data_IF_749442668399
#
_entry.id   IF_749442668399
#
_cell.length_a   1.000
_cell.length_b   1.000
_cell.length_c   1.000
_cell.angle_alpha   90.00
_cell.angle_beta   90.00
_cell.angle_gamma   90.00
#
_symmetry.space_group_name_H-M   'P 1'
#
loop_
_entity.id
_entity.type
_entity.pdbx_description
1 polymer ?
#
# COMPACT_ATOMS: atom_id res chain seq x y z
N UNK A 1 -38.25 42.40 37.55
CA UNK A 1 -37.50 44.04 38.22
C UNK A 1 -36.67 43.69 39.23
N UNK A 2 -35.08 43.30 39.27
CA UNK A 2 -34.39 43.37 40.83
C UNK A 2 -33.23 44.22 39.76
N UNK A 3 -33.09 45.13 41.07
CA UNK A 3 -32.10 45.96 41.13
C UNK A 3 -30.82 45.93 41.68
N UNK A 4 -29.53 45.96 41.24
CA UNK A 4 -28.78 46.11 41.87
C UNK A 4 -28.24 45.71 43.01
N UNK A 5 -26.91 44.95 43.08
CA UNK A 5 -26.20 45.04 43.95
C UNK A 5 -24.55 45.39 43.48
N UNK A 6 -24.00 46.55 43.24
CA UNK A 6 -22.71 46.53 43.08
C UNK A 6 -21.44 46.40 43.91
N UNK A 7 -20.62 45.32 43.62
CA UNK A 7 -19.61 45.26 44.72
C UNK A 7 -18.33 45.53 43.74
N UNK A 8 -17.37 46.42 44.02
CA UNK A 8 -16.28 46.70 43.65
C UNK A 8 -15.17 45.66 44.44
N UNK A 9 -14.09 45.38 43.54
CA UNK A 9 -12.72 44.91 43.80
C UNK A 9 -11.85 45.52 42.93
N UNK A 10 -11.19 47.29 43.38
CA UNK A 10 -10.06 47.83 42.15
C UNK A 10 -9.05 48.06 43.13
N UNK A 11 -8.32 47.15 43.21
CA UNK A 11 -7.00 47.24 44.06
C UNK A 11 -6.13 46.34 42.78
N UNK A 12 -4.51 46.80 42.47
CA UNK A 12 -3.91 45.86 41.59
C UNK A 12 -3.63 44.86 41.89
N UNK A 13 -3.57 43.97 40.87
CA UNK A 13 -2.77 43.22 40.46
C UNK A 13 -2.17 42.71 38.98
N UNK A 14 -0.88 42.83 38.78
CA UNK A 14 -0.24 43.13 37.24
C UNK A 14 -1.02 41.92 37.32
N UNK A 15 -0.81 41.36 35.66
CA UNK A 15 -1.83 40.75 34.83
C UNK A 15 -0.56 39.31 35.72
N UNK A 16 -1.30 38.29 36.44
CA UNK A 16 -1.04 36.65 36.42
C UNK A 16 -0.27 36.45 35.07
N UNK A 17 1.26 36.11 34.83
CA UNK A 17 1.75 35.27 33.58
C UNK A 17 0.98 34.14 33.37
N UNK A 18 0.50 34.31 31.94
CA UNK A 18 -0.13 33.03 31.45
C UNK A 18 0.65 32.03 31.50
N UNK A 19 1.49 30.96 31.85
CA UNK A 19 2.07 30.25 31.86
C UNK A 19 1.69 29.23 31.30
N UNK A 20 1.07 29.10 29.72
CA UNK A 20 0.87 28.12 28.99
C UNK A 20 0.76 28.37 27.24
N UNK A 21 0.60 27.09 26.56
CA UNK A 21 0.79 26.96 25.09
C UNK A 21 -0.94 27.94 24.78
N UNK A 22 -0.64 28.97 23.84
CA UNK A 22 -2.16 29.66 23.32
C UNK A 22 -2.15 30.72 24.20
N UNK A 23 -0.88 31.57 25.34
CA UNK A 23 -1.20 32.61 25.95
C UNK A 23 -0.31 33.46 24.86
N UNK A 24 -1.01 34.91 25.23
CA UNK A 24 -0.53 36.38 24.44
C UNK A 24 0.85 36.45 24.75
N UNK A 25 1.68 36.79 23.83
CA UNK A 25 3.44 37.20 23.92
C UNK A 25 3.41 38.17 23.59
N UNK A 26 5.00 39.04 23.86
CA UNK A 26 5.17 39.77 22.88
C UNK A 26 7.11 40.35 23.51
N UNK A 27 8.14 40.86 22.77
CA UNK A 27 9.21 41.41 23.15
C UNK A 27 9.38 41.53 24.34
N UNK A 28 8.34 42.26 24.79
CA UNK A 28 8.70 42.94 26.16
C UNK A 28 7.73 41.73 27.80
N UNK A 29 7.14 40.40 26.70
CA UNK A 29 6.78 39.57 27.77
C UNK A 29 6.63 38.38 27.23
N UNK A 30 8.11 37.62 27.47
CA UNK A 30 8.71 36.83 26.92
C UNK A 30 7.65 35.26 27.38
N UNK A 31 7.28 34.34 26.99
CA UNK A 31 6.55 33.02 27.53
C UNK A 31 7.33 32.69 28.52
N UNK A 32 6.52 32.52 29.84
CA UNK A 32 7.14 31.61 31.06
C UNK A 32 7.10 30.02 30.74
N UNK A 33 8.34 29.63 30.73
CA UNK A 33 8.37 28.17 30.16
C UNK A 33 10.06 28.27 29.57
N UNK A 34 10.73 27.05 29.86
CA UNK A 34 12.01 26.37 28.90
C UNK A 34 11.48 26.37 27.22
N UNK A 35 10.48 26.22 27.42
CA UNK A 35 9.86 25.04 26.12
C UNK A 35 8.85 26.16 25.70
N UNK A 36 9.18 27.35 25.81
CA UNK A 36 7.83 27.60 25.33
C UNK A 36 8.50 29.28 24.43
N UNK A 37 7.97 29.44 22.70
CA UNK A 37 8.65 30.71 22.52
C UNK A 37 7.32 31.20 22.05
N UNK A 38 7.54 32.78 21.44
CA UNK A 38 6.62 34.12 21.37
C UNK A 38 6.73 33.58 19.37
N UNK A 39 5.39 32.74 19.63
CA UNK A 39 5.55 33.15 17.45
C UNK A 39 4.80 34.35 16.94
N UNK A 40 4.98 34.40 16.03
CA UNK A 40 4.64 35.56 14.93
C UNK A 40 3.42 36.08 14.86
N UNK A 41 2.06 35.14 15.61
CA UNK A 41 1.26 35.44 16.22
C UNK A 41 0.53 36.23 17.10
N UNK A 42 2.02 36.53 17.92
CA UNK A 42 1.81 36.87 19.32
C UNK A 42 1.00 36.26 20.27
N UNK A 43 1.46 34.61 20.34
CA UNK A 43 1.08 33.81 21.00
C UNK A 43 2.41 32.22 21.28
N UNK A 44 2.31 32.33 22.60
CA UNK A 44 3.08 31.43 23.35
C UNK A 44 2.97 30.00 22.11
N UNK A 45 4.05 29.37 22.05
CA UNK A 45 4.16 28.16 21.07
C UNK A 45 4.79 27.12 21.81
N UNK A 46 4.70 26.01 21.63
CA UNK A 46 6.24 24.86 22.04
C UNK A 46 7.58 25.52 21.27
N UNK A 47 8.70 26.14 21.61
CA UNK A 47 9.57 25.67 21.33
C UNK A 47 10.45 24.55 20.93
N UNK A 48 10.35 24.23 20.00
CA UNK A 48 10.23 22.63 18.83
C UNK A 48 11.88 23.10 18.68
N UNK A 49 12.65 22.18 19.66
CA UNK A 49 13.72 22.16 19.31
C UNK A 49 14.66 21.12 18.62
N UNK A 50 13.68 20.62 17.62
CA UNK A 50 14.05 19.48 16.66
C UNK A 50 14.37 20.28 15.40
N UNK A 51 15.21 18.87 14.84
CA UNK A 51 16.13 19.64 13.36
C UNK A 51 15.16 19.83 12.12
N UNK A 52 14.34 20.42 12.08
CA UNK A 52 13.00 20.93 10.87
C UNK A 52 14.11 20.87 9.48
N UNK A 53 15.27 20.36 9.21
CA UNK A 53 15.97 20.53 7.77
C UNK A 53 16.40 19.34 7.57
N UNK A 54 16.20 18.00 8.70
CA UNK A 54 16.07 16.65 8.39
C UNK A 54 14.46 15.91 8.11
N UNK A 55 13.98 15.16 7.44
CA UNK A 55 12.81 14.54 6.60
C UNK A 55 11.64 14.02 8.08
N UNK A 56 11.98 13.46 8.74
CA UNK A 56 11.33 13.48 9.94
C UNK A 56 12.00 13.10 11.31
N UNK A 57 11.79 13.77 12.33
CA UNK A 57 12.28 13.38 14.11
C UNK A 57 11.73 12.78 14.66
N UNK A 58 11.28 11.60 14.30
CA UNK A 58 9.73 10.61 15.05
C UNK A 58 9.54 10.98 16.35
N UNK A 59 10.63 11.01 17.19
CA UNK A 59 10.57 11.49 18.96
C UNK A 59 9.75 12.80 18.87
N UNK A 60 9.81 13.85 17.89
CA UNK A 60 9.22 15.48 17.72
C UNK A 60 8.13 15.12 17.30
N UNK A 61 7.10 15.92 18.49
CA UNK A 61 5.43 15.75 18.17
C UNK A 61 4.93 17.78 17.64
N UNK A 62 5.97 17.93 17.53
CA UNK A 62 5.77 19.27 16.67
C UNK A 62 6.47 19.59 15.38
N UNK A 63 7.45 18.57 14.44
CA UNK A 63 8.19 18.47 13.22
C UNK A 63 6.50 18.34 12.21
N UNK A 64 6.27 19.54 11.35
CA UNK A 64 5.52 19.54 10.19
C UNK A 64 5.97 18.73 9.24
N UNK A 65 6.67 17.98 8.70
CA UNK A 65 7.21 16.95 8.09
C UNK A 65 6.85 15.36 8.54
N UNK A 66 6.87 15.37 10.34
CA UNK A 66 6.10 14.08 11.01
C UNK A 66 4.91 14.19 10.74
N UNK A 67 4.11 15.29 9.79
CA UNK A 67 2.44 15.19 9.76
C UNK A 67 2.51 14.13 9.41
N UNK A 68 2.12 12.88 9.87
CA UNK A 68 1.35 11.60 9.93
C UNK A 68 2.14 11.29 7.98
N UNK A 69 2.87 10.72 8.09
CA UNK A 69 3.31 9.20 7.76
C UNK A 69 2.22 8.26 8.73
N UNK A 70 1.06 7.87 8.06
CA UNK A 70 0.48 6.53 8.50
C UNK A 70 1.18 5.95 8.86
N UNK A 71 1.35 5.34 9.93
CA UNK A 71 1.98 3.83 9.68
C UNK A 71 1.60 3.59 8.50
N UNK A 72 2.81 3.36 6.94
CA UNK A 72 2.83 2.82 6.10
C UNK A 72 2.60 0.89 6.94
N UNK A 73 1.94 0.51 6.69
CA UNK A 73 1.78 -1.00 6.40
C UNK A 73 2.92 -1.41 5.94
N UNK A 74 4.07 -1.70 6.64
CA UNK A 74 5.60 -1.84 6.60
C UNK A 74 5.80 -3.33 6.06
N UNK A 75 4.45 -3.99 6.04
CA UNK A 75 3.77 -5.53 6.12
C UNK A 75 2.81 -5.34 4.67
N UNK A 76 2.68 -5.09 3.90
CA UNK A 76 2.25 -4.60 2.92
C UNK A 76 2.48 -4.72 1.53
N UNK A 77 2.95 -5.74 0.97
CA UNK A 77 4.00 -5.38 -0.60
C UNK A 77 3.66 -4.58 -1.32
N UNK A 78 4.65 -3.82 -1.65
CA UNK A 78 4.52 -2.26 -2.46
C UNK A 78 3.49 -2.65 -4.27
N UNK A 79 3.41 -3.67 -3.92
CA UNK A 79 3.64 -4.60 -5.45
C UNK A 79 2.07 -4.72 -5.10
N UNK A 80 1.09 -4.75 -4.32
CA UNK A 80 -0.16 -5.16 -4.36
C UNK A 80 -0.94 -3.50 -4.03
N UNK A 81 -0.54 -2.49 -4.15
CA UNK A 81 -0.76 -1.01 -3.72
C UNK A 81 -1.40 -0.38 -5.35
N UNK A 82 -1.90 -1.25 -6.18
CA UNK A 82 -1.80 -1.26 -7.92
C UNK A 82 -3.57 -0.47 -8.32
N UNK A 83 -3.87 -0.23 -6.88
CA UNK A 83 -5.69 0.13 -7.12
C UNK A 83 -5.68 1.58 -6.62
N UNK A 84 -4.22 2.69 -6.57
CA UNK A 84 -4.57 4.03 -6.34
C UNK A 84 -5.63 4.84 -6.93
N UNK A 85 -6.58 5.63 -6.32
CA UNK A 85 -7.23 6.69 -7.16
C UNK A 85 -6.39 8.24 -7.05
N UNK A 86 -7.29 8.99 -7.91
CA UNK A 86 -6.90 10.59 -7.89
C UNK A 86 -7.55 10.98 -6.37
N UNK A 87 -6.78 11.73 -5.90
CA UNK A 87 -7.33 13.09 -4.52
C UNK A 87 -8.10 14.41 -5.45
N UNK A 88 -9.14 14.94 -5.18
CA UNK A 88 -9.40 15.95 -6.10
C UNK A 88 -9.07 16.93 -4.84
N UNK A 89 -8.92 18.11 -5.36
CA UNK A 89 -8.32 18.92 -4.37
C UNK A 89 -9.44 19.52 -3.36
N UNK A 90 -10.90 19.21 -3.61
CA UNK A 90 -11.69 18.94 -2.12
C UNK A 90 -11.13 18.54 -1.24
N UNK A 91 -10.82 17.00 -1.57
CA UNK A 91 -10.58 15.79 -0.34
C UNK A 91 -9.25 16.36 -0.36
N UNK A 92 -8.24 16.74 -0.89
CA UNK A 92 -6.81 17.16 -0.50
C UNK A 92 -7.08 17.99 0.75
N UNK A 93 -7.94 19.34 0.76
CA UNK A 93 -8.40 20.06 1.75
C UNK A 93 -8.30 19.36 2.75
N UNK A 94 -9.74 18.29 2.72
CA UNK A 94 -9.97 18.07 4.42
C UNK A 94 -8.72 17.45 4.79
N UNK A 95 -7.84 16.13 3.98
CA UNK A 95 -7.01 15.01 4.04
C UNK A 95 -5.92 15.92 4.86
N UNK A 96 -5.53 17.11 4.53
CA UNK A 96 -4.46 18.04 4.53
C UNK A 96 -5.10 18.75 6.32
N UNK A 97 -6.14 19.19 7.00
CA UNK A 97 -7.22 19.70 7.92
C UNK A 97 -7.35 18.25 8.70
N UNK A 98 -6.96 17.04 8.74
CA UNK A 98 -7.74 15.84 9.13
C UNK A 98 -9.25 15.87 9.31
N UNK A 99 -9.98 16.22 8.73
CA UNK A 99 -10.78 16.16 8.92
C UNK A 99 -12.19 14.77 8.49
N UNK A 100 -12.80 14.41 9.35
CA UNK A 100 -13.30 13.39 8.56
C UNK A 100 -14.08 13.49 8.04
N UNK A 101 -14.80 12.64 6.95
CA UNK A 101 -15.30 12.42 5.59
C UNK A 101 -16.62 12.85 5.75
N UNK A 102 -17.60 13.02 6.75
CA UNK A 102 -18.50 13.32 7.11
C UNK A 102 -19.05 14.68 7.48
N UNK A 103 -17.53 15.50 8.04
CA UNK A 103 -18.06 16.92 7.97
C UNK A 103 -16.81 17.64 7.21
N UNK A 104 -16.87 16.91 5.97
CA UNK A 104 -16.45 17.08 4.57
C UNK A 104 -17.28 17.15 3.44
N UNK A 105 -17.78 18.59 2.86
CA UNK A 105 -18.65 18.65 1.78
C UNK A 105 -18.23 18.26 0.80
N UNK A 106 -17.70 17.41 0.24
CA UNK A 106 -16.99 17.16 -1.06
C UNK A 106 -18.01 16.03 -1.98
N UNK A 107 -17.23 16.13 -2.98
CA UNK A 107 -18.73 14.77 -3.75
C UNK A 107 -17.31 13.71 -3.65
N UNK A 108 -18.30 12.53 -3.54
CA UNK A 108 -17.18 11.19 -3.17
C UNK A 108 -16.69 10.59 -3.79
N UNK A 109 -17.04 11.13 -5.62
CA UNK A 109 -16.32 10.63 -6.55
C UNK A 109 -16.07 9.43 -7.04
N UNK A 110 -15.20 8.51 -6.96
CA UNK A 110 -14.95 7.10 -6.95
C UNK A 110 -14.97 6.69 -5.51
N UNK A 111 -14.81 7.51 -4.88
CA UNK A 111 -14.62 7.06 -3.37
C UNK A 111 -13.02 7.35 -2.51
N UNK A 112 -11.76 7.22 -3.54
CA UNK A 112 -11.02 7.28 -3.21
C UNK A 112 -9.91 8.28 -1.95
N UNK A 113 -10.28 9.41 -2.63
CA UNK A 113 -10.30 10.37 -1.63
C UNK A 113 -10.84 11.00 -0.66
N UNK A 114 -11.75 10.34 -0.80
CA UNK A 114 -12.98 10.36 1.17
C UNK A 114 -12.16 9.21 1.55
N UNK A 115 -11.77 7.68 1.42
CA UNK A 115 -11.15 7.23 2.04
C UNK A 115 -9.79 7.81 2.50
N UNK A 116 -9.35 7.96 1.86
CA UNK A 116 -7.70 8.68 2.21
C UNK A 116 -8.35 10.17 3.04
N UNK A 117 -9.47 10.88 3.21
CA UNK A 117 -9.34 11.38 4.36
C UNK A 117 -9.87 10.94 5.75
N UNK A 118 -10.76 9.55 5.21
CA UNK A 118 -10.69 8.44 6.50
C UNK A 118 -9.48 7.94 7.04
N UNK A 119 -8.35 7.82 6.24
CA UNK A 119 -6.88 7.14 6.90
C UNK A 119 -6.74 8.72 7.82
N UNK A 120 -5.96 9.96 7.20
CA UNK A 120 -6.08 10.90 7.26
C UNK A 120 -6.46 11.50 8.60
N UNK A 121 -7.60 11.18 8.85
CA UNK A 121 -8.27 11.62 10.04
C UNK A 121 -8.07 10.25 11.47
N UNK A 122 -8.06 9.32 10.98
CA UNK A 122 -8.20 8.20 11.75
C UNK A 122 -9.83 7.76 12.35
N UNK A 123 -10.42 7.98 11.64
CA UNK A 123 -11.78 8.08 11.47
C UNK A 123 -12.01 6.24 11.10
N UNK A 124 -13.10 5.81 11.73
CA UNK A 124 -13.22 4.02 12.26
C UNK A 124 -13.95 4.00 10.09
N UNK A 125 -13.97 2.67 9.75
CA UNK A 125 -14.31 2.37 8.84
C UNK A 125 -16.07 2.19 8.87
N UNK A 126 -16.45 1.96 10.05
CA UNK A 126 -18.03 1.92 10.04
C UNK A 126 -18.64 3.15 10.22
N UNK A 127 -17.76 4.61 10.20
CA UNK A 127 -18.20 5.91 10.21
C UNK A 127 -17.75 5.94 8.89
N UNK A 128 -16.99 5.25 8.34
CA UNK A 128 -16.56 5.79 6.71
C UNK A 128 -17.46 5.53 5.64
N UNK A 129 -17.53 3.80 6.14
CA UNK A 129 -18.46 3.11 4.71
C UNK A 129 -19.43 3.76 4.28
N UNK A 130 -20.33 4.50 5.49
CA UNK A 130 -21.57 5.35 4.66
C UNK A 130 -21.45 6.97 3.98
N UNK A 131 -20.25 7.39 3.93
CA UNK A 131 -20.13 8.30 3.38
C UNK A 131 -19.07 8.05 1.83
N UNK A 132 -18.15 7.19 2.38
CA UNK A 132 -18.03 7.02 0.86
C UNK A 132 -18.20 5.92 0.12
N UNK A 133 -19.36 4.90 0.44
CA UNK A 133 -19.62 4.42 0.04
C UNK A 133 -18.18 2.84 -0.88
N UNK A 134 -18.71 2.20 -1.06
CA UNK A 134 -17.85 0.39 -1.72
C UNK A 134 -18.24 0.73 -2.90
N UNK A 135 -18.93 1.55 -3.91
CA UNK A 135 -19.40 1.18 -5.18
C UNK A 135 -17.68 1.16 -6.10
N UNK A 136 -17.65 0.60 -6.57
CA UNK A 136 -16.44 0.69 -7.55
C UNK A 136 -15.31 0.40 -7.24
N UNK A 137 -14.31 -0.05 -8.70
CA UNK A 137 -13.04 -0.78 -7.93
C UNK A 137 -11.89 0.36 -6.94
N UNK A 138 -11.67 1.46 -7.44
CA UNK A 138 -11.13 2.39 -6.58
C UNK A 138 -11.54 2.36 -5.07
N UNK A 139 -12.70 2.07 -5.13
CA UNK A 139 -13.84 2.23 -3.84
C UNK A 139 -13.41 1.35 -2.46
N UNK A 140 -13.71 0.26 -3.62
CA UNK A 140 -13.53 -1.36 -2.67
C UNK A 140 -11.65 -0.88 -2.28
N UNK A 141 -11.48 -0.72 -2.85
CA UNK A 141 -9.47 -0.86 -2.48
C UNK A 141 -9.06 -0.38 -1.49
N UNK A 142 -9.80 1.25 -1.73
CA UNK A 142 -9.20 2.16 -0.40
C UNK A 142 -10.44 1.76 0.77
N UNK A 143 -11.15 0.89 0.75
CA UNK A 143 -11.88 0.73 2.17
C UNK A 143 -10.77 -0.45 2.39
N UNK A 144 -10.57 -1.04 1.91
CA UNK A 144 -9.60 -2.60 2.44
C UNK A 144 -8.11 -1.98 3.34
N UNK A 145 -7.71 -1.16 2.24
CA UNK A 145 -6.66 0.05 3.07
C UNK A 145 -7.16 0.26 4.36
N UNK A 146 -8.30 1.26 4.39
CA UNK A 146 -8.51 1.45 6.23
C UNK A 146 -8.95 0.23 6.73
N UNK A 147 -9.41 -0.71 6.40
CA UNK A 147 -9.56 -1.84 6.82
C UNK A 147 -8.24 -2.37 7.90
N UNK A 148 -7.31 -2.65 6.97
CA UNK A 148 -5.92 -3.59 7.22
C UNK A 148 -5.44 -2.07 8.30
N UNK A 149 -5.80 -1.07 8.15
CA UNK A 149 -4.91 0.23 9.13
C UNK A 149 -5.69 -0.08 10.54
N UNK A 150 -6.99 -0.59 10.89
CA UNK A 150 -7.51 -0.63 11.85
C UNK A 150 -7.53 -2.34 12.45
N UNK A 151 -6.43 -3.18 11.71
CA UNK A 151 -6.53 -4.29 12.28
C UNK A 151 -7.71 -5.28 12.08
N UNK A 152 -8.70 -4.86 10.91
CA UNK A 152 -9.75 -5.99 11.24
C UNK A 152 -9.10 -7.03 10.39
N UNK A 153 -10.28 -8.14 10.82
CA UNK A 153 -9.63 -9.94 9.89
C UNK A 153 -10.44 -9.35 8.67
N UNK A 154 -9.42 -10.52 7.92
CA UNK A 154 -9.93 -10.33 6.63
C UNK A 154 -11.68 -10.73 6.46
N UNK A 155 -12.23 -11.51 6.92
CA UNK A 155 -13.66 -11.83 7.18
C UNK A 155 -14.70 -10.64 7.00
N UNK A 156 -14.18 -9.73 8.21
CA UNK A 156 -15.17 -8.39 8.75
C UNK A 156 -14.59 -7.21 7.71
N UNK A 157 -13.02 -7.43 7.17
CA UNK A 157 -12.99 -6.48 5.79
C UNK A 157 -13.86 -6.68 4.53
N UNK A 158 -13.50 -7.97 4.29
CA UNK A 158 -14.65 -8.69 3.22
C UNK A 158 -15.79 -8.39 3.31
N UNK A 159 -16.61 -8.66 4.24
CA UNK A 159 -18.02 -8.34 4.37
C UNK A 159 -18.54 -6.75 4.62
N UNK A 160 -17.35 -5.72 4.97
CA UNK A 160 -17.32 -4.56 5.18
C UNK A 160 -17.30 -3.64 3.85
N UNK A 161 -16.05 -4.38 3.16
CA UNK A 161 -15.96 -3.82 1.73
C UNK A 161 -16.59 -4.11 0.57
N UNK A 162 -16.41 -5.22 0.75
CA UNK A 162 -16.90 -6.53 -0.53
C UNK A 162 -15.21 -6.72 -1.43
N UNK A 163 -15.11 -7.58 -2.25
CA UNK A 163 -14.04 -8.54 -3.22
C UNK A 163 -15.01 -8.41 -4.68
N UNK A 164 -15.46 -7.91 -5.16
CA UNK A 164 -16.43 -8.06 -6.50
C UNK A 164 -15.81 -7.48 -7.82
N UNK A 165 -14.55 -6.29 -7.67
CA UNK A 165 -13.06 -5.81 -8.56
C UNK A 165 -11.81 -6.33 -8.39
N UNK A 166 -11.23 -6.37 -8.84
CA UNK A 166 -9.64 -6.64 -9.28
C UNK A 166 -9.22 -6.14 -7.67
N UNK A 167 -9.57 -4.72 -7.61
CA UNK A 167 -8.95 -3.74 -6.38
C UNK A 167 -9.57 -4.64 -5.15
N UNK A 168 -10.43 -4.66 -5.00
CA UNK A 168 -11.23 -5.26 -4.14
C UNK A 168 -10.99 -6.60 -3.54
N UNK A 169 -10.24 -7.41 -4.54
CA UNK A 169 -10.11 -9.07 -4.02
C UNK A 169 -8.37 -8.43 -4.01
N UNK A 170 -7.29 -7.94 -4.39
CA UNK A 170 -6.61 -7.12 -3.73
C UNK A 170 -6.28 -6.92 -2.40
N UNK A 171 -7.01 -5.53 -2.42
CA UNK A 171 -7.21 -5.16 -1.03
C UNK A 171 -7.44 -6.15 -0.03
N UNK A 172 -8.01 -7.27 -0.25
CA UNK A 172 -8.43 -8.49 0.79
C UNK A 172 -7.14 -8.68 1.18
N UNK A 173 -6.18 -9.48 0.26
CA UNK A 173 -5.76 -10.21 0.19
C UNK A 173 -4.16 -9.29 1.32
N UNK A 174 -4.21 -8.27 1.23
CA UNK A 174 -3.76 -7.20 1.44
C UNK A 174 -4.09 -7.28 3.20
N UNK A 175 -5.46 -7.35 3.63
CA UNK A 175 -5.91 -7.26 4.92
C UNK A 175 -5.45 -8.52 5.19
N UNK A 176 -5.38 -9.72 4.46
CA UNK A 176 -4.69 -11.12 4.82
C UNK A 176 -3.45 -11.37 5.38
N UNK A 177 -2.79 -10.49 4.64
CA UNK A 177 -1.17 -10.50 4.90
C UNK A 177 -1.17 -9.61 6.37
N UNK A 178 -1.58 -8.51 6.28
CA UNK A 178 -1.73 -7.48 7.61
C UNK A 178 -2.13 -8.44 9.01
N UNK A 179 -3.13 -8.87 8.82
CA UNK A 179 -4.44 -9.79 10.09
C UNK A 179 -3.32 -11.30 9.97
N UNK A 180 -2.46 -11.32 9.28
CA UNK A 180 -1.43 -12.89 9.95
C UNK A 180 -2.71 -13.89 9.37
N UNK A 181 -3.70 -13.76 8.42
CA UNK A 181 -4.55 -14.97 8.10
C UNK A 181 -3.84 -15.90 7.14
N UNK A 182 -3.81 -16.87 7.59
CA UNK A 182 -3.61 -18.30 6.51
C UNK A 182 -4.11 -17.99 5.27
N UNK A 183 -3.14 -18.36 4.10
CA UNK A 183 -3.36 -18.79 2.96
C UNK A 183 -4.69 -19.17 2.06
N UNK A 184 -4.95 -20.35 2.95
CA UNK A 184 -6.71 -21.28 2.59
C UNK A 184 -7.34 -19.91 3.01
N UNK A 185 -7.53 -19.64 4.09
CA UNK A 185 -8.46 -18.80 4.74
C UNK A 185 -8.83 -17.38 3.86
N UNK A 186 -7.28 -16.68 3.78
CA UNK A 186 -7.85 -15.44 2.71
C UNK A 186 -8.46 -16.14 1.47
N UNK A 187 -7.61 -17.10 0.11
CA UNK A 187 -8.26 -17.63 -1.03
C UNK A 187 -9.42 -17.26 -0.67
N UNK A 188 -10.13 -17.95 0.01
CA UNK A 188 -11.95 -18.81 -0.09
C UNK A 188 -12.77 -17.57 0.77
N UNK A 189 -12.26 -16.37 0.98
CA UNK A 189 -12.75 -15.34 1.34
C UNK A 189 -12.70 -13.96 0.43
N UNK A 190 -11.30 -13.77 0.29
CA UNK A 190 -11.45 -12.39 -0.65
C UNK A 190 -11.83 -13.18 -2.02
N UNK A 191 -11.94 -14.20 -2.80
CA UNK A 191 -11.87 -15.05 -4.39
C UNK A 191 -10.89 -14.37 -4.68
N UNK A 192 -10.23 -14.81 -5.90
CA UNK A 192 -9.45 -14.69 -7.02
C UNK A 192 -9.62 -15.07 -8.49
N UNK A 193 -10.68 -14.12 -8.96
CA UNK A 193 -10.87 -14.37 -10.07
C UNK A 193 -10.74 -13.53 -10.94
N UNK A 194 -9.98 -12.52 -10.44
CA UNK A 194 -9.19 -11.69 -11.35
C UNK A 194 -7.57 -12.27 -11.17
N UNK A 195 -6.64 -11.52 -12.26
CA UNK A 195 -5.75 -11.37 -12.16
C UNK A 195 -4.51 -10.67 -10.54
N UNK A 196 -5.06 -9.33 -10.41
CA UNK A 196 -5.02 -8.87 -9.12
C UNK A 196 -5.58 -9.87 -7.72
N UNK A 197 -6.70 -10.71 -8.22
CA UNK A 197 -6.86 -11.49 -6.78
C UNK A 197 -6.07 -12.91 -7.13
N UNK A 198 -5.63 -13.21 -8.09
CA UNK A 198 -4.68 -14.44 -8.17
C UNK A 198 -3.30 -13.62 -7.75
N UNK A 199 -2.73 -13.07 -7.81
CA UNK A 199 -1.42 -12.15 -7.45
C UNK A 199 -1.39 -11.90 -6.37
N UNK A 200 -2.24 -11.17 -5.68
CA UNK A 200 -2.90 -11.04 -4.16
C UNK A 200 -2.68 -12.27 -3.14
N UNK A 201 -3.52 -13.68 -3.92
CA UNK A 201 -3.15 -14.86 -3.22
C UNK A 201 -1.95 -15.32 -2.96
N UNK A 202 -0.95 -15.01 -4.06
CA UNK A 202 0.43 -15.25 -3.95
C UNK A 202 1.33 -14.69 -2.89
N UNK A 203 1.13 -13.63 -3.01
CA UNK A 203 1.27 -11.82 -1.83
C UNK A 203 1.06 -12.76 -0.53
N UNK A 204 -0.31 -13.32 -0.01
CA UNK A 204 -0.10 -13.74 1.01
C UNK A 204 0.41 -14.89 1.55
N UNK A 205 0.54 -16.10 0.26
CA UNK A 205 1.49 -17.34 -0.26
C UNK A 205 2.69 -16.75 0.53
N UNK A 206 3.23 -15.92 -0.26
CA UNK A 206 4.92 -15.68 0.16
C UNK A 206 5.18 -15.44 1.90
N UNK A 207 4.11 -14.61 2.20
CA UNK A 207 3.80 -13.76 3.75
C UNK A 207 4.05 -15.02 4.77
N UNK A 208 3.26 -15.62 4.29
CA UNK A 208 3.18 -17.19 5.20
C UNK A 208 4.61 -18.40 5.10
N UNK A 209 4.68 -17.93 3.96
CA UNK A 209 6.29 -19.02 3.87
C UNK A 209 5.84 -20.14 2.97
N UNK A 210 4.93 -20.16 2.22
CA UNK A 210 3.99 -21.46 2.08
C UNK A 210 4.92 -21.89 0.73
N UNK A 211 5.12 -23.19 0.43
CA UNK A 211 6.09 -23.64 -0.71
C UNK A 211 5.53 -23.40 -1.75
N UNK A 212 6.51 -23.01 -2.90
CA UNK A 212 5.51 -22.79 -4.17
C UNK A 212 4.43 -23.46 -5.04
N UNK A 213 4.72 -25.08 -4.63
CA UNK A 213 3.70 -26.02 -5.34
C UNK A 213 2.45 -25.70 -4.33
N UNK A 214 2.68 -25.67 -3.07
CA UNK A 214 1.14 -25.18 -2.43
C UNK A 214 0.74 -24.26 -2.46
N UNK A 215 1.06 -23.09 -2.70
CA UNK A 215 0.77 -21.68 -3.29
C UNK A 215 0.30 -21.45 -4.44
N UNK A 216 0.74 -22.92 -5.55
CA UNK A 216 -0.08 -23.02 -6.78
C UNK A 216 -0.62 -23.73 -6.92
N UNK A 217 -1.28 -24.65 -5.81
CA UNK A 217 -2.29 -25.41 -5.67
C UNK A 217 -3.48 -24.66 -4.92
N UNK A 218 -3.56 -23.64 -4.68
CA UNK A 218 -4.38 -22.84 -3.87
C UNK A 218 -4.85 -21.43 -4.46
N UNK A 219 -3.32 -20.94 -5.20
CA UNK A 219 -4.06 -19.48 -5.71
C UNK A 219 -4.06 -19.85 -7.12
N UNK A 220 -3.66 -20.41 -7.98
CA UNK A 220 -3.70 -21.31 -9.34
C UNK A 220 -3.20 -19.97 -10.22
N UNK A 221 -2.93 -20.36 -11.71
CA UNK A 221 -2.39 -19.38 -12.40
C UNK A 221 -3.01 -19.00 -13.58
N UNK A 222 -4.06 -19.38 -13.60
CA UNK A 222 -5.10 -19.04 -14.64
C UNK A 222 -4.77 -17.36 -16.03
N UNK A 223 -4.14 -16.79 -14.96
CA UNK A 223 -4.17 -15.12 -15.81
C UNK A 223 -2.44 -14.60 -15.60
N UNK A 224 -1.83 -13.78 -16.50
CA UNK A 224 -0.58 -13.37 -16.57
C UNK A 224 -0.50 -13.09 -15.10
N UNK A 225 -1.04 -12.46 -14.41
CA UNK A 225 -0.61 -11.67 -12.87
C UNK A 225 -0.96 -13.09 -11.86
N UNK A 226 -1.16 -13.97 -12.11
CA UNK A 226 -1.28 -15.30 -11.32
C UNK A 226 0.16 -16.10 -11.88
N UNK A 227 0.54 -15.92 -13.35
CA UNK A 227 1.62 -15.90 -13.58
C UNK A 227 2.91 -16.13 -12.52
N UNK A 228 2.87 -14.59 -13.02
CA UNK A 228 3.91 -13.80 -12.09
C UNK A 228 4.06 -13.58 -10.99
N UNK A 229 2.42 -13.80 -10.09
CA UNK A 229 2.73 -14.01 -8.76
C UNK A 229 3.42 -15.65 -8.26
N UNK A 230 3.44 -16.11 -9.43
CA UNK A 230 3.54 -17.46 -9.16
C UNK A 230 4.96 -17.55 -8.98
N UNK A 231 5.39 -17.15 -10.10
CA UNK A 231 7.57 -16.99 -10.24
C UNK A 231 8.09 -15.97 -9.28
N UNK A 232 7.23 -15.16 -8.67
CA UNK A 232 7.55 -14.15 -7.49
C UNK A 232 8.09 -14.92 -6.63
N UNK A 233 7.10 -15.92 -6.43
CA UNK A 233 7.09 -16.80 -4.98
C UNK A 233 8.18 -17.81 -5.18
N UNK A 234 7.92 -18.33 -6.51
CA UNK A 234 9.34 -19.61 -6.87
C UNK A 234 10.61 -18.73 -6.39
N UNK A 235 11.15 -17.81 -7.12
CA UNK A 235 12.23 -16.63 -6.46
C UNK A 235 12.49 -17.06 -5.36
N UNK A 236 11.31 -16.38 -4.44
CA UNK A 236 11.11 -16.03 -3.17
C UNK A 236 11.54 -16.92 -2.20
N UNK A 237 11.20 -18.67 -2.46
CA UNK A 237 11.52 -19.94 -2.15
C UNK A 237 12.82 -20.39 -2.61
N UNK A 238 13.46 -19.60 -3.67
CA UNK A 238 14.52 -20.23 -4.24
C UNK A 238 14.41 -21.65 -4.82
N UNK A 239 13.46 -21.83 -5.47
CA UNK A 239 13.35 -23.27 -5.91
C UNK A 239 13.81 -22.86 -7.62
N UNK A 240 14.60 -24.11 -8.22
CA UNK A 240 14.97 -23.79 -9.23
C UNK A 240 14.03 -23.33 -11.02
N UNK A 241 14.41 -23.23 -11.64
CA UNK A 241 13.76 -23.01 -12.82
C UNK A 241 12.76 -24.25 -13.29
N UNK A 242 13.53 -25.47 -13.10
CA UNK A 242 12.55 -26.72 -13.63
C UNK A 242 11.72 -26.55 -12.16
N UNK A 243 11.73 -26.18 -11.15
CA UNK A 243 10.74 -26.39 -9.86
C UNK A 243 9.41 -25.30 -10.23
N UNK A 244 10.31 -24.28 -10.49
CA UNK A 244 9.22 -23.25 -10.84
C UNK A 244 8.16 -23.23 -12.04
N UNK A 245 9.11 -23.93 -13.41
CA UNK A 245 8.07 -24.50 -14.75
C UNK A 245 7.28 -25.61 -14.08
N UNK A 246 7.30 -26.22 -13.26
CA UNK A 246 6.40 -27.09 -12.99
C UNK A 246 5.56 -27.17 -12.07
N UNK A 247 5.55 -26.15 -11.28
CA UNK A 247 4.68 -25.19 -10.43
C UNK A 247 3.88 -24.59 -10.70
N UNK A 248 4.41 -23.41 -11.69
CA UNK A 248 3.59 -22.40 -12.09
C UNK A 248 3.42 -22.57 -13.10
N UNK A 249 3.79 -23.32 -14.35
CA UNK A 249 3.47 -23.40 -15.79
C UNK A 249 4.64 -22.64 -16.44
N UNK A 250 4.43 -22.93 -17.80
CA UNK A 250 5.13 -22.22 -18.94
C UNK A 250 3.91 -21.83 -20.28
N UNK A 251 2.45 -21.85 -20.03
CA UNK A 251 1.80 -22.43 -20.80
C UNK A 251 1.17 -20.60 -21.47
N UNK A 252 1.42 -19.83 -20.81
CA UNK A 252 1.23 -18.50 -21.14
C UNK A 252 2.84 -17.65 -21.33
N UNK A 253 2.76 -16.46 -21.97
CA UNK A 253 3.83 -15.28 -21.84
C UNK A 253 4.56 -15.05 -21.12
N UNK A 254 3.41 -14.60 -19.93
CA UNK A 254 4.78 -14.22 -18.75
C UNK A 254 5.41 -15.62 -17.95
N UNK A 255 4.78 -16.51 -17.77
CA UNK A 255 5.12 -18.09 -17.71
C UNK A 255 6.67 -18.10 -18.15
N UNK A 256 6.54 -18.03 -19.44
CA UNK A 256 7.74 -18.59 -20.33
C UNK A 256 8.60 -17.04 -20.36
N UNK A 257 8.36 -15.75 -19.95
CA UNK A 257 9.56 -14.79 -19.80
C UNK A 257 10.25 -15.19 -18.22
N UNK A 258 9.41 -15.23 -17.21
CA UNK A 258 10.05 -15.18 -16.25
C UNK A 258 10.64 -16.77 -15.81
N UNK A 259 9.93 -17.49 -16.78
CA UNK A 259 11.33 -19.01 -16.60
C UNK A 259 12.48 -18.61 -17.02
N UNK A 260 12.55 -18.10 -18.40
CA UNK A 260 13.91 -17.44 -18.84
C UNK A 260 14.52 -16.72 -18.08
N UNK A 261 14.07 -15.82 -17.15
CA UNK A 261 14.92 -15.00 -16.05
C UNK A 261 15.20 -15.76 -15.27
N UNK A 262 14.71 -16.92 -14.23
CA UNK A 262 15.21 -17.74 -13.69
C UNK A 262 16.28 -18.57 -13.77
N UNK A 263 16.13 -19.07 -15.24
CA UNK A 263 16.92 -19.83 -16.13
C UNK A 263 18.50 -19.37 -15.94
N UNK A 264 18.31 -17.96 -16.36
CA UNK A 264 19.13 -16.67 -15.78
C UNK A 264 20.16 -16.82 -14.24
N UNK A 265 19.00 -16.60 -13.49
CA UNK A 265 20.01 -16.90 -12.13
C UNK A 265 20.54 -18.25 -11.79
N UNK A 266 19.77 -19.31 -12.29
CA UNK A 266 20.10 -20.43 -12.26
C UNK A 266 21.75 -21.08 -13.14
N UNK A 267 21.92 -20.21 -13.65
CA UNK A 267 23.06 -20.38 -15.22
C UNK A 267 23.21 -21.59 -15.82
N UNK A 268 21.76 -21.49 -16.23
CA UNK A 268 21.20 -22.95 -17.20
C UNK A 268 21.91 -22.72 -18.94
N UNK A 269 22.17 -23.43 -19.27
CA UNK A 269 22.52 -23.11 -20.48
C UNK A 269 21.15 -22.61 -21.73
N UNK A 270 21.47 -22.06 -22.70
CA UNK A 270 20.54 -21.66 -23.37
C UNK A 270 19.36 -23.06 -23.85
N UNK A 271 20.23 -23.95 -24.25
CA UNK A 271 19.62 -25.13 -25.14
C UNK A 271 18.70 -25.86 -24.22
N UNK A 272 18.95 -26.11 -22.88
CA UNK A 272 18.60 -26.29 -21.46
C UNK A 272 17.52 -25.68 -20.78
N UNK A 273 17.55 -24.29 -20.60
CA UNK A 273 16.73 -23.66 -20.86
C UNK A 273 15.29 -23.61 -21.32
N UNK A 274 15.58 -23.59 -22.63
CA UNK A 274 14.43 -23.84 -23.61
C UNK A 274 13.58 -24.83 -23.54
N UNK A 275 14.35 -26.11 -23.43
CA UNK A 275 13.61 -27.35 -23.05
C UNK A 275 12.92 -27.27 -21.63
N UNK A 276 13.01 -26.73 -20.75
CA UNK A 276 12.57 -26.25 -19.71
C UNK A 276 11.30 -25.04 -19.67
N UNK A 277 11.45 -24.19 -20.16
CA UNK A 277 10.81 -22.79 -20.49
C UNK A 277 9.70 -23.17 -21.90
N UNK A 278 10.34 -23.65 -22.69
CA UNK A 278 9.10 -23.66 -24.08
C UNK A 278 9.62 -22.30 -24.65
N UNK A 279 8.86 -22.02 -25.81
CA UNK A 279 8.95 -21.12 -26.90
C UNK A 279 7.45 -20.85 -27.48
N UNK A 280 6.63 -21.54 -26.98
CA UNK A 280 5.24 -21.49 -27.68
C UNK A 280 3.82 -20.90 -27.55
N UNK A 281 3.98 -19.77 -26.06
CA UNK A 281 3.55 -19.00 -25.90
C UNK A 281 3.46 -18.19 -27.14
N UNK A 282 2.49 -17.96 -27.82
CA UNK A 282 2.29 -16.59 -28.44
C UNK A 282 1.67 -15.06 -27.61
N UNK A 283 1.88 -14.10 -28.19
CA UNK A 283 2.05 -12.71 -27.33
C UNK A 283 3.01 -12.04 -26.20
N UNK A 284 2.57 -11.25 -25.99
CA UNK A 284 3.30 -9.92 -24.97
C UNK A 284 2.83 -10.59 -23.38
N UNK A 285 4.39 -10.74 -22.77
CA UNK A 285 3.71 -10.29 -21.09
C UNK A 285 3.61 -8.74 -20.79
N UNK A 286 2.47 -8.39 -20.24
CA UNK A 286 2.37 -6.83 -20.12
C UNK A 286 1.39 -7.46 -18.98
N UNK A 287 1.99 -7.61 -17.87
CA UNK A 287 0.82 -7.94 -16.86
C UNK A 287 1.36 -8.22 -15.53
N UNK A 288 1.10 -7.00 -13.95
CA UNK A 288 1.77 -7.00 -13.07
C UNK A 288 3.16 -6.66 -13.29
N UNK A 289 3.77 -5.17 -13.64
CA UNK A 289 5.00 -4.48 -14.10
C UNK A 289 5.81 -5.74 -15.27
N UNK A 290 5.32 -7.01 -15.04
CA UNK A 290 6.54 -7.62 -16.06
C UNK A 290 6.16 -7.33 -17.24
N UNK A 291 6.78 -7.04 -18.24
CA UNK A 291 6.87 -6.74 -19.87
C UNK A 291 7.43 -7.46 -20.47
N UNK A 292 7.54 -7.70 -22.02
CA UNK A 292 7.94 -8.76 -22.76
C UNK A 292 7.50 -10.19 -23.34
N UNK A 293 8.57 -10.01 -24.20
CA UNK A 293 7.90 -11.39 -24.91
C UNK A 293 8.95 -12.66 -24.78
N UNK A 294 8.27 -13.99 -24.97
CA UNK A 294 9.53 -15.01 -24.80
C UNK A 294 10.13 -15.06 -25.51
N UNK A 295 10.46 -14.69 -27.09
CA UNK A 295 11.63 -14.33 -27.92
C UNK A 295 12.63 -13.53 -27.27
N UNK A 296 12.08 -12.91 -26.81
CA UNK A 296 13.14 -11.61 -26.19
C UNK A 296 13.79 -11.79 -25.10
N UNK A 297 12.61 -12.76 -23.95
CA UNK A 297 13.89 -13.00 -22.98
C UNK A 297 14.50 -14.48 -23.07
N UNK A 298 14.45 -15.57 -23.94
CA UNK A 298 14.78 -16.32 -24.84
C UNK A 298 16.07 -15.80 -25.37
N UNK A 299 16.35 -14.72 -26.18
CA UNK A 299 17.44 -14.51 -26.73
C UNK A 299 18.63 -13.21 -25.13
N UNK A 300 17.73 -12.71 -24.43
CA UNK A 300 18.43 -11.70 -23.60
C UNK A 300 19.36 -12.69 -22.51
N UNK A 301 18.42 -14.02 -22.63
CA UNK A 301 18.95 -15.53 -21.38
C UNK A 301 20.33 -15.91 -22.46
N UNK A 302 20.29 -16.45 -23.65
CA UNK A 302 21.06 -16.83 -24.47
C UNK A 302 22.55 -15.70 -24.62
N UNK A 303 22.33 -14.71 -25.00
CA UNK A 303 23.16 -13.63 -24.75
C UNK A 303 24.05 -13.53 -23.48
N UNK A 304 23.26 -13.44 -22.44
CA UNK A 304 23.52 -13.83 -20.79
C UNK A 304 24.79 -14.98 -20.40
N UNK A 305 24.23 -15.92 -21.13
CA UNK A 305 25.23 -17.33 -21.38
C UNK A 305 26.37 -17.73 -22.41
N UNK A 306 26.65 -16.03 -22.92
CA UNK A 306 27.98 -15.80 -23.76
C UNK A 306 27.26 -16.35 -24.86
N UNK A 307 26.39 -16.69 -25.36
CA UNK A 307 26.45 -17.63 -27.26
C UNK A 307 26.39 -16.08 -27.54
N UNK A 308 26.69 -15.88 -29.01
CA UNK A 308 26.52 -15.25 -30.74
C UNK A 308 25.04 -14.64 -31.11
N UNK A 309 25.01 -13.29 -31.68
CA UNK A 309 23.44 -13.22 -32.21
C UNK A 309 22.99 -14.24 -32.87
N UNK A 310 24.04 -15.23 -34.25
CA UNK A 310 23.53 -15.75 -35.21
C UNK A 310 22.94 -17.50 -34.06
N UNK A 311 23.78 -17.75 -32.97
CA UNK A 311 23.03 -18.63 -32.53
C UNK A 311 22.44 -18.52 -31.40
N UNK A 312 21.99 -17.35 -31.11
CA UNK A 312 20.84 -16.80 -30.20
C UNK A 312 19.40 -16.73 -30.77
N UNK A 313 19.78 -16.28 -32.23
CA UNK A 313 18.63 -16.03 -33.49
C UNK A 313 18.35 -17.62 -33.86
N UNK A 314 19.24 -18.20 -33.71
CA UNK A 314 18.78 -19.82 -33.63
C UNK A 314 18.14 -20.51 -33.03
N UNK A 315 18.34 -20.45 -31.89
CA UNK A 315 17.89 -21.13 -30.51
C UNK A 315 15.93 -20.61 -30.14
N UNK A 316 16.43 -19.58 -30.36
CA UNK A 316 15.18 -18.71 -29.72
C UNK A 316 13.93 -18.40 -31.05
N UNK A 317 14.44 -18.88 -32.27
CA UNK A 317 13.53 -18.83 -33.10
C UNK A 317 12.75 -19.81 -33.27
#
# INVERSE_FOLDING_TARGET
>A
MVLLTLVGCLFGGGPTPCAGPGCACSDEEPCEGADLTCGDAGVCVAACTCDVSAACDAPCACDADCGGTLPTPTEIPDDLILCGGTVDACWQGCIDAQTTPAACSCPVGDGYGCYQACLASGAPLDDCRPVCGVAGETAEGACHEVAALEGRTVQSAAAACGTNTACGEAGCFAVAIVSGADTSLAQLTCDHVTGLGEYGCYATARANGNPTVTAANLCGAATSCGSVGCYTTCETNGDTANQCAQACGTSDPCGQVLCYARCTDDGIAANACRAVCGLDAAGVCDACEVTGTPADACLAHCTAMGGDTPTCEATCQ
#
